data_IF_609413975812
#
_entry.id   IF_609413975812
#
_cell.length_a   1.000
_cell.length_b   1.000
_cell.length_c   1.000
_cell.angle_alpha   90.00
_cell.angle_beta   90.00
_cell.angle_gamma   90.00
#
_symmetry.space_group_name_H-M   'P 1'
#
loop_
_entity.id
_entity.type
_entity.pdbx_description
1 polymer ?
#
# COMPACT_ATOMS: atom_id res chain seq x y z
N UNK A 1 -4.51 -4.37 13.99
CA UNK A 1 -3.40 -3.27 13.93
C UNK A 1 -4.77 -2.40 13.49
N UNK A 2 -4.86 -1.38 14.44
CA UNK A 2 -5.57 0.12 14.11
C UNK A 2 -4.96 1.16 13.59
N UNK A 3 -5.31 1.91 12.12
CA UNK A 3 -4.61 3.15 11.74
C UNK A 3 -5.25 4.09 12.44
N UNK A 4 -5.30 5.15 12.48
CA UNK A 4 -5.96 6.63 12.50
C UNK A 4 -4.96 7.95 11.87
N UNK A 5 -5.94 8.66 12.27
CA UNK A 5 -5.37 10.23 11.15
C UNK A 5 -4.49 9.76 10.22
N UNK A 6 -5.52 9.63 8.91
CA UNK A 6 -4.65 8.69 7.84
C UNK A 6 -4.97 9.81 6.76
N UNK A 7 -4.14 9.83 5.72
CA UNK A 7 -4.75 10.72 4.62
C UNK A 7 -4.16 9.53 2.97
N UNK A 8 -5.21 9.53 2.20
CA UNK A 8 -4.90 9.18 0.93
C UNK A 8 -4.22 9.63 -0.18
N UNK A 9 -3.30 9.53 -0.26
CA UNK A 9 -2.34 9.80 -1.57
C UNK A 9 -1.83 9.37 -2.81
N UNK A 10 -2.21 9.65 -4.03
CA UNK A 10 -1.64 8.91 -5.14
C UNK A 10 -0.04 9.50 -5.36
N UNK A 11 0.65 8.37 -5.89
CA UNK A 11 2.06 8.16 -5.96
C UNK A 11 2.38 7.87 -7.27
N UNK A 12 3.27 8.33 -7.68
CA UNK A 12 3.63 7.31 -9.23
C UNK A 12 4.84 5.90 -9.17
N UNK A 13 4.85 5.31 -10.34
CA UNK A 13 5.81 4.41 -10.08
C UNK A 13 7.33 4.62 -9.58
N UNK A 14 8.18 5.55 -10.26
CA UNK A 14 9.34 6.56 -9.60
C UNK A 14 9.39 7.00 -7.94
N UNK A 15 8.38 7.31 -7.30
CA UNK A 15 7.63 7.53 -6.21
C UNK A 15 7.96 5.81 -5.61
N UNK A 16 7.18 5.03 -5.50
CA UNK A 16 6.98 3.93 -5.27
C UNK A 16 8.39 3.37 -5.15
N UNK A 17 8.73 3.33 -6.48
CA UNK A 17 10.59 2.72 -6.56
C UNK A 17 11.50 3.08 -5.06
N UNK A 18 11.10 4.37 -4.96
CA UNK A 18 12.46 5.13 -4.74
C UNK A 18 12.02 4.71 -2.52
N UNK A 19 10.56 5.02 -2.26
CA UNK A 19 10.26 4.98 -1.11
C UNK A 19 10.13 3.86 -0.47
N UNK A 20 9.28 3.01 -1.59
CA UNK A 20 8.67 1.37 -1.15
C UNK A 20 9.90 0.49 -1.48
N UNK A 21 10.41 0.42 -1.88
CA UNK A 21 11.72 0.04 -2.55
C UNK A 21 10.66 -1.22 -3.92
N UNK A 22 9.85 -1.09 -4.10
CA UNK A 22 9.19 -1.61 -5.12
C UNK A 22 8.43 -1.25 -6.61
N UNK A 23 8.48 -1.60 -7.61
CA UNK A 23 8.23 -1.28 -8.95
C UNK A 23 6.95 -1.27 -9.09
N UNK A 24 6.19 -0.76 -9.28
CA UNK A 24 4.10 -0.65 -9.60
C UNK A 24 4.20 -1.66 -11.09
N UNK A 25 5.26 -1.19 -12.34
CA UNK A 25 4.63 -2.18 -13.33
C UNK A 25 4.67 -3.43 -12.72
N UNK A 26 5.40 -4.20 -11.89
CA UNK A 26 5.17 -5.90 -11.47
C UNK A 26 3.55 -5.85 -10.68
N UNK A 27 3.30 -4.78 -10.02
CA UNK A 27 2.13 -4.85 -9.36
C UNK A 27 0.73 -4.06 -9.22
N UNK A 28 0.93 -3.44 -10.22
CA UNK A 28 0.07 -2.58 -11.14
C UNK A 28 -0.84 -2.41 -12.60
N UNK A 29 -2.10 -2.16 -12.89
CA UNK A 29 -2.30 -1.51 -14.31
C UNK A 29 -2.15 -0.51 -14.47
N UNK A 30 -1.52 0.69 -13.65
CA UNK A 30 -1.53 2.03 -13.81
C UNK A 30 -0.11 2.71 -13.36
N UNK A 31 -0.03 3.56 -13.52
CA UNK A 31 1.23 4.34 -13.66
C UNK A 31 1.09 4.73 -11.91
N UNK A 32 -0.06 5.37 -11.60
CA UNK A 32 -0.26 5.77 -10.64
C UNK A 32 -1.17 4.97 -9.34
N UNK A 33 -0.75 5.16 -8.46
CA UNK A 33 -1.57 4.45 -7.38
C UNK A 33 -2.16 5.26 -6.26
N UNK A 34 -2.97 4.83 -5.95
CA UNK A 34 -3.56 5.55 -4.42
C UNK A 34 -2.51 4.61 -3.27
N UNK A 35 -2.11 5.18 -1.94
CA UNK A 35 -1.62 4.82 -0.70
C UNK A 35 -1.96 5.13 0.61
N UNK A 36 -1.85 4.84 1.76
CA UNK A 36 -2.01 5.46 3.02
C UNK A 36 -1.03 6.09 3.41
N UNK A 37 -1.12 7.24 4.00
CA UNK A 37 -0.61 8.11 4.98
C UNK A 37 -0.97 8.26 5.94
N UNK A 38 -0.18 7.53 7.10
CA UNK A 38 -0.69 7.14 8.61
C UNK A 38 0.30 7.77 9.50
N UNK A 39 -0.41 8.72 10.04
CA UNK A 39 0.04 9.34 11.47
C UNK A 39 0.00 8.81 12.70
N UNK A 40 -1.07 7.79 12.67
CA UNK A 40 -1.21 7.33 13.63
C UNK A 40 -1.67 5.51 13.72
N UNK A 41 -1.16 5.22 14.67
CA UNK A 41 -1.09 3.73 14.26
C UNK A 41 -0.74 2.54 15.69
N UNK A 42 -1.80 1.36 15.96
CA UNK A 42 -1.37 0.68 17.01
C UNK A 42 -1.23 -0.86 16.61
N UNK A 43 -0.48 -1.67 17.01
CA UNK A 43 -0.62 -3.10 16.89
C UNK A 43 -1.27 -3.61 17.87
N UNK A 44 -1.69 -4.69 18.08
CA UNK A 44 -2.39 -5.64 19.02
C UNK A 44 -2.27 -7.11 18.52
N UNK A 45 -1.55 -8.17 19.04
CA UNK A 45 -1.88 -9.55 18.80
C UNK A 45 -2.46 -10.07 19.31
N UNK A 46 -3.93 -9.75 18.50
CA UNK A 46 -5.67 -10.44 18.68
C UNK A 46 -5.96 -11.74 17.20
N UNK A 47 -5.70 -10.84 16.29
CA UNK A 47 -5.80 -11.79 15.16
C UNK A 47 -4.71 -12.47 14.13
N UNK A 48 -4.82 -13.56 13.69
CA UNK A 48 -3.34 -14.14 12.88
C UNK A 48 -4.11 -13.27 11.68
N UNK A 49 -3.21 -12.82 10.63
CA UNK A 49 -2.71 -12.59 9.56
C UNK A 49 -2.05 -13.00 8.85
N UNK A 50 -2.84 -13.85 7.19
CA UNK A 50 -1.71 -14.35 6.41
C UNK A 50 -0.48 -13.43 5.96
N UNK A 51 0.25 -13.85 4.79
CA UNK A 51 0.93 -13.70 4.16
C UNK A 51 0.82 -12.82 2.78
N UNK A 52 1.24 -11.87 2.72
CA UNK A 52 1.12 -11.17 1.54
C UNK A 52 1.04 -11.97 0.35
N UNK A 53 -0.26 -12.33 -0.53
CA UNK A 53 -0.03 -12.79 -1.89
C UNK A 53 0.67 -11.56 -2.89
N UNK A 54 1.35 -12.37 -4.31
CA UNK A 54 1.51 -12.02 -5.10
C UNK A 54 0.35 -11.38 -6.07
N UNK A 55 0.04 -10.97 -5.70
CA UNK A 55 -1.41 -10.31 -6.64
C UNK A 55 -2.05 -9.65 -6.27
N UNK A 56 -1.66 -8.09 -6.66
CA UNK A 56 -2.39 -6.98 -6.29
C UNK A 56 -4.02 -6.82 -6.71
N UNK A 57 -4.50 -6.09 -5.84
CA UNK A 57 -6.74 -5.69 -5.87
C UNK A 57 -6.38 -4.14 -6.14
N UNK A 58 -6.33 -3.35 -4.99
CA UNK A 58 -6.73 -1.94 -5.56
C UNK A 58 -5.90 -1.60 -6.35
N UNK A 59 -4.35 -2.05 -6.92
CA UNK A 59 -3.87 -1.49 -7.96
C UNK A 59 -4.19 -1.84 -9.25
N UNK A 60 -4.79 -2.82 -9.47
CA UNK A 60 -5.22 -4.20 -10.61
C UNK A 60 -6.95 -3.43 -11.45
N UNK A 61 -7.46 -3.01 -9.90
CA UNK A 61 -8.77 -2.62 -10.44
C UNK A 61 -9.09 -1.11 -10.24
N UNK A 62 -8.02 -0.29 -10.22
CA UNK A 62 -8.21 0.89 -10.22
C UNK A 62 -8.51 2.02 -11.59
#
# INVERSE_FOLDING_TARGET
MIIGDADLVYVTNSRAMSHFKICLSNISSKEIVPVLNVNQATIFDIDQVGSLSTFPFVYKYL
#
